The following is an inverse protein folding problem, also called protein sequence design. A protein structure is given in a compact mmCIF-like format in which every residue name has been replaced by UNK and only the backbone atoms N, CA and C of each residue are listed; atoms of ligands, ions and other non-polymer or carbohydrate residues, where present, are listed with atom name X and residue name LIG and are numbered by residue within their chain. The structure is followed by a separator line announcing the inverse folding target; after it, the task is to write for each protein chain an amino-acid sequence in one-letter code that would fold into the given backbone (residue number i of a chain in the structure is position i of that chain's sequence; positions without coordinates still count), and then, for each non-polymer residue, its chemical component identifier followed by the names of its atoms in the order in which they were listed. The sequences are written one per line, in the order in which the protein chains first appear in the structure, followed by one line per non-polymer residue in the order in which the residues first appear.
data_IF_167677122891
#
_entry.id   IF_167677122891
#
_cell.length_a   1.000
_cell.length_b   1.000
_cell.length_c   1.000
_cell.angle_alpha   90.00
_cell.angle_beta   90.00
_cell.angle_gamma   90.00
#
_symmetry.space_group_name_H-M   'P 1'
#
loop_
_entity.id
_entity.type
_entity.pdbx_description
1 polymer ?
#
# COMPACT_ATOMS: atom_id res chain seq x y z
N UNK A 1 89.34 54.45 97.78
CA UNK A 1 88.19 55.17 97.12
C UNK A 1 87.19 53.86 95.88
N UNK A 2 86.21 53.46 96.03
CA UNK A 2 85.24 52.89 95.48
C UNK A 2 85.43 52.50 93.51
N UNK A 3 85.26 51.83 92.71
CA UNK A 3 84.52 51.64 92.03
C UNK A 3 85.20 51.04 90.78
N UNK A 4 84.97 49.57 90.30
CA UNK A 4 83.59 48.98 89.04
C UNK A 4 83.45 50.04 87.93
N UNK A 5 83.42 49.03 86.83
CA UNK A 5 82.96 48.14 86.31
C UNK A 5 83.42 47.86 85.11
N UNK A 6 83.43 46.84 83.94
CA UNK A 6 82.53 46.16 83.04
C UNK A 6 82.92 45.51 82.15
N UNK A 7 82.76 44.02 82.56
CA UNK A 7 82.99 42.95 81.91
C UNK A 7 81.44 42.15 81.87
N UNK A 8 81.01 42.05 80.50
CA UNK A 8 79.85 41.13 79.70
C UNK A 8 78.61 41.98 78.84
N UNK A 9 78.78 41.60 77.87
CA UNK A 9 77.85 41.99 77.19
C UNK A 9 78.00 41.45 75.23
N UNK A 10 78.37 40.22 75.54
CA UNK A 10 78.87 39.22 74.59
C UNK A 10 78.07 37.97 73.83
N UNK A 11 76.81 37.52 74.71
CA UNK A 11 76.73 36.71 75.16
C UNK A 11 74.92 36.63 74.79
N UNK A 12 74.15 37.77 74.62
CA UNK A 12 72.68 37.72 74.03
C UNK A 12 72.48 37.47 72.48
N UNK A 13 73.60 38.03 71.65
CA UNK A 13 73.00 37.68 70.08
C UNK A 13 72.63 36.68 69.47
N UNK A 14 73.55 35.67 69.66
CA UNK A 14 73.65 34.79 68.75
C UNK A 14 72.36 33.66 69.03
N UNK A 15 71.70 33.58 70.30
CA UNK A 15 70.55 32.65 70.49
C UNK A 15 69.43 32.98 70.01
N UNK A 16 68.91 34.47 69.56
CA UNK A 16 67.50 35.02 68.96
C UNK A 16 67.25 34.50 67.58
N UNK A 17 68.26 34.66 66.70
CA UNK A 17 68.44 34.66 65.24
C UNK A 17 68.14 33.08 64.98
N UNK A 18 68.56 31.95 66.04
CA UNK A 18 68.52 30.51 65.81
C UNK A 18 66.86 29.98 65.78
N UNK A 19 65.93 30.55 66.76
CA UNK A 19 65.19 30.31 67.03
C UNK A 19 63.93 30.71 65.89
N UNK A 20 63.89 32.02 65.51
CA UNK A 20 63.16 32.62 64.52
C UNK A 20 63.48 31.99 62.93
N UNK A 21 64.61 31.32 62.55
CA UNK A 21 65.01 30.69 61.25
C UNK A 21 64.05 29.05 61.41
N UNK A 22 64.16 28.39 62.57
CA UNK A 22 63.80 27.34 62.42
C UNK A 22 62.13 27.18 62.89
N UNK A 23 61.48 27.85 63.51
CA UNK A 23 60.29 28.22 63.42
C UNK A 23 59.50 28.47 61.71
N UNK A 24 60.09 29.53 60.93
CA UNK A 24 59.96 29.22 59.38
C UNK A 24 60.17 28.38 58.58
N UNK A 25 61.23 27.50 59.06
CA UNK A 25 61.42 26.15 57.80
C UNK A 25 60.59 25.15 58.22
N UNK A 26 59.71 25.34 59.32
CA UNK A 26 58.44 24.12 60.19
C UNK A 26 57.20 24.33 59.47
N UNK A 27 57.40 25.64 59.39
CA UNK A 27 55.77 26.35 58.74
C UNK A 27 55.78 26.29 57.27
N UNK A 28 56.68 26.45 56.43
CA UNK A 28 56.92 25.99 54.50
C UNK A 28 56.70 24.75 54.65
N UNK A 29 57.36 23.61 55.30
CA UNK A 29 57.14 22.13 55.23
C UNK A 29 55.76 21.53 55.66
N UNK A 30 54.82 22.06 56.61
CA UNK A 30 54.02 21.57 56.72
C UNK A 30 52.78 21.98 55.83
N UNK A 31 53.00 23.37 55.20
CA UNK A 31 51.58 24.22 54.25
C UNK A 31 52.19 23.38 52.64
N UNK A 32 53.01 22.98 52.09
CA UNK A 32 53.53 22.21 51.15
C UNK A 32 52.96 20.92 51.20
N UNK A 33 52.90 20.09 52.38
CA UNK A 33 52.72 18.83 52.50
C UNK A 33 51.05 18.92 52.42
N UNK A 34 50.07 19.83 53.07
CA UNK A 34 49.15 19.95 53.32
C UNK A 34 48.35 20.57 51.91
N UNK A 35 48.95 21.23 50.90
CA UNK A 35 48.53 21.62 49.59
C UNK A 35 48.74 20.23 48.84
N UNK A 36 49.55 19.22 49.04
CA UNK A 36 49.97 17.86 48.25
C UNK A 36 48.57 16.98 48.48
N UNK A 37 48.52 17.19 49.91
CA UNK A 37 47.70 16.42 50.68
C UNK A 37 46.47 16.96 50.00
N UNK A 38 45.75 17.60 49.90
CA UNK A 38 44.60 18.64 49.24
C UNK A 38 44.23 18.23 47.57
N UNK A 39 45.63 18.31 47.05
CA UNK A 39 45.30 17.96 45.63
C UNK A 39 45.19 16.49 44.96
N UNK A 40 46.20 16.01 45.95
CA UNK A 40 46.06 14.18 45.83
C UNK A 40 44.03 14.22 45.90
N UNK A 41 43.69 14.31 46.95
CA UNK A 41 41.87 14.03 47.20
C UNK A 41 40.99 14.50 46.06
N UNK A 42 41.30 15.72 45.77
CA UNK A 42 40.51 16.73 44.70
C UNK A 42 40.92 16.01 43.13
N UNK A 43 42.09 15.62 42.93
CA UNK A 43 42.50 14.80 41.57
C UNK A 43 41.53 13.06 41.86
N UNK A 44 41.72 12.85 42.73
CA UNK A 44 40.62 11.30 42.89
C UNK A 44 39.26 11.37 43.22
N UNK A 45 38.79 13.02 43.55
CA UNK A 45 37.30 12.81 43.78
C UNK A 45 37.01 13.60 41.96
N UNK A 46 37.74 14.31 41.32
CA UNK A 46 37.25 14.37 39.93
C UNK A 46 37.03 12.85 39.11
N UNK A 47 37.93 11.88 39.70
CA UNK A 47 38.18 10.72 38.62
C UNK A 47 36.85 10.14 38.98
N UNK A 48 36.68 10.01 40.43
CA UNK A 48 34.79 9.17 40.89
C UNK A 48 34.03 9.82 40.14
N UNK A 49 33.67 11.48 40.10
CA UNK A 49 33.16 11.86 39.51
C UNK A 49 32.56 11.78 38.28
N UNK A 50 33.70 11.64 37.63
CA UNK A 50 34.10 11.30 35.89
C UNK A 50 33.26 9.76 35.09
N UNK A 51 33.96 9.07 36.72
CA UNK A 51 33.55 7.20 36.59
C UNK A 51 32.04 7.59 37.15
N UNK A 52 31.44 8.37 37.14
CA UNK A 52 30.32 7.97 37.88
C UNK A 52 29.46 9.28 36.99
N UNK A 53 29.75 9.84 35.95
CA UNK A 53 28.82 10.54 35.06
C UNK A 53 29.30 9.69 33.82
N UNK A 54 29.77 8.62 33.44
CA UNK A 54 29.93 7.86 32.64
C UNK A 54 29.49 6.60 33.00
N UNK A 55 28.85 6.17 33.92
CA UNK A 55 28.05 5.34 34.28
C UNK A 55 26.88 5.65 33.54
N UNK A 56 26.38 7.05 34.42
CA UNK A 56 25.27 7.71 34.04
C UNK A 56 24.73 7.72 32.72
N UNK A 57 25.68 8.03 31.84
CA UNK A 57 25.34 8.40 30.66
C UNK A 57 25.07 7.19 29.54
N UNK A 58 26.00 5.94 30.41
CA UNK A 58 25.73 4.36 29.80
C UNK A 58 24.44 3.99 29.92
N UNK A 59 23.75 3.99 31.14
CA UNK A 59 22.54 3.75 31.32
C UNK A 59 20.84 4.55 30.86
N UNK A 60 21.44 6.16 30.64
CA UNK A 60 20.78 7.41 29.76
C UNK A 60 20.59 6.46 28.59
N UNK A 61 21.77 5.80 27.95
CA UNK A 61 21.82 5.27 26.38
C UNK A 61 21.05 4.16 26.15
N UNK A 62 21.17 3.58 27.16
CA UNK A 62 20.37 1.91 27.60
C UNK A 62 19.03 1.86 27.32
N UNK A 63 18.64 2.74 28.42
CA UNK A 63 17.65 2.75 28.21
C UNK A 63 16.51 3.71 27.15
N UNK A 64 17.45 4.42 26.36
CA UNK A 64 16.65 5.24 25.41
C UNK A 64 16.93 4.32 24.08
N UNK A 65 17.39 3.31 24.28
CA UNK A 65 17.99 2.11 23.42
C UNK A 65 16.77 0.96 23.50
N UNK A 66 16.44 1.27 24.36
CA UNK A 66 15.40 0.03 24.82
C UNK A 66 14.01 0.35 24.54
N UNK A 67 13.92 1.55 24.51
CA UNK A 67 12.70 2.44 24.27
C UNK A 67 12.11 2.50 23.09
N UNK A 68 13.33 3.01 22.29
CA UNK A 68 13.25 3.02 20.55
C UNK A 68 13.03 1.53 20.31
N UNK A 69 13.54 0.27 20.74
CA UNK A 69 13.20 -0.82 20.48
C UNK A 69 11.55 -1.03 20.61
N UNK A 70 11.38 -0.73 21.38
CA UNK A 70 9.71 -0.98 21.98
C UNK A 70 9.20 -0.53 21.28
N UNK A 71 9.24 0.70 20.56
CA UNK A 71 8.63 1.46 19.83
C UNK A 71 8.45 1.14 18.04
N UNK A 72 9.59 0.81 18.03
CA UNK A 72 10.21 0.18 16.41
C UNK A 72 8.59 -1.73 16.89
N UNK A 73 8.94 -2.37 17.70
CA UNK A 73 8.15 -3.39 18.10
C UNK A 73 6.52 -3.01 18.05
N UNK A 74 5.99 -1.99 18.53
CA UNK A 74 4.84 -1.37 18.51
C UNK A 74 4.12 -1.15 16.97
N UNK A 75 5.48 -0.36 16.18
CA UNK A 75 4.72 0.19 14.92
C UNK A 75 5.05 -1.04 14.31
N UNK A 76 5.77 -2.10 14.06
CA UNK A 76 5.98 -3.09 13.45
C UNK A 76 4.69 -3.81 13.50
N UNK A 77 4.03 -4.62 14.74
CA UNK A 77 3.13 -5.03 14.98
C UNK A 77 1.55 -4.20 14.46
N UNK A 78 1.80 -2.57 14.54
CA UNK A 78 0.83 -1.93 14.26
C UNK A 78 -0.01 -2.11 12.51
N UNK A 79 1.56 -2.60 11.97
CA UNK A 79 1.53 -2.19 10.42
C UNK A 79 1.00 -3.77 9.95
N UNK A 80 1.63 -4.53 10.74
CA UNK A 80 1.12 -5.94 10.83
C UNK A 80 -0.41 -6.50 10.77
N UNK A 81 -0.90 -5.64 11.81
CA UNK A 81 -2.31 -5.33 12.31
C UNK A 81 -3.03 -5.05 11.14
N UNK A 82 -2.33 -3.91 10.91
CA UNK A 82 -2.93 -3.04 9.41
C UNK A 82 -3.62 -3.91 8.20
N UNK A 83 -1.99 -4.66 7.90
CA UNK A 83 -1.82 -5.42 6.76
C UNK A 83 -3.33 -6.75 7.03
N UNK A 84 -3.36 -7.02 7.89
CA UNK A 84 -4.36 -8.17 8.52
C UNK A 84 -5.73 -7.61 8.47
N UNK A 85 -5.57 -6.68 8.95
CA UNK A 85 -7.07 -6.25 8.35
C UNK A 85 -7.73 -5.78 7.58
N UNK A 86 -6.39 -5.35 6.41
CA UNK A 86 -7.23 -4.95 4.81
C UNK A 86 -7.10 -6.50 4.37
N UNK A 87 -6.14 -7.61 4.94
CA UNK A 87 -7.28 -8.45 3.91
C UNK A 87 -7.83 -9.18 4.30
N UNK A 88 -8.29 -9.40 5.65
CA UNK A 88 -9.55 -9.54 6.43
C UNK A 88 -11.04 -8.88 5.29
N UNK A 89 -10.87 -7.28 5.18
CA UNK A 89 -11.65 -6.59 4.75
C UNK A 89 -11.66 -7.20 3.05
N UNK A 90 -10.72 -7.61 2.35
CA UNK A 90 -10.83 -8.04 1.08
C UNK A 90 -11.47 -9.57 1.34
N UNK A 91 -11.03 -10.34 2.14
CA UNK A 91 -11.91 -11.68 1.97
C UNK A 91 -13.01 -11.66 2.53
N UNK A 92 -13.81 -10.47 3.45
CA UNK A 92 -15.01 -10.50 3.51
C UNK A 92 -15.87 -10.34 2.27
N UNK A 93 -14.84 -9.16 1.85
CA UNK A 93 -15.48 -8.62 0.36
C UNK A 93 -16.05 -9.43 -0.58
N UNK A 94 -15.01 -10.15 -0.93
CA UNK A 94 -15.17 -11.26 -1.93
C UNK A 94 -16.10 -12.35 -1.29
N UNK A 95 -16.13 -12.91 -0.08
CA UNK A 95 -17.08 -13.81 0.53
C UNK A 95 -18.40 -13.04 0.60
N UNK A 96 -18.57 -12.07 0.40
CA UNK A 96 -20.23 -11.12 0.68
C UNK A 96 -20.03 -11.14 -0.85
N UNK A 97 -19.09 -10.72 -2.04
CA UNK A 97 -19.52 -11.09 -3.26
C UNK A 97 -19.68 -12.17 -4.01
N UNK A 98 -19.43 -13.59 -3.09
CA UNK A 98 -19.67 -15.25 -3.51
C UNK A 98 -20.88 -15.02 -2.71
N UNK A 99 -21.45 -14.55 -1.66
CA UNK A 99 -22.65 -14.54 -1.22
C UNK A 99 -23.70 -14.38 -1.96
N UNK A 100 -23.68 -13.00 -2.42
CA UNK A 100 -24.40 -12.37 -3.50
C UNK A 100 -24.65 -13.02 -4.51
N UNK A 101 -23.54 -13.53 -5.17
CA UNK A 101 -23.45 -14.12 -6.15
C UNK A 101 -24.46 -15.43 -6.15
N UNK A 102 -24.57 -16.10 -4.88
CA UNK A 102 -25.64 -17.64 -4.67
C UNK A 102 -26.70 -16.70 -5.17
N UNK A 103 -26.85 -16.02 -4.24
CA UNK A 103 -28.44 -15.66 -4.20
C UNK A 103 -28.99 -14.83 -5.47
N UNK A 104 -28.32 -14.24 -6.55
CA UNK A 104 -28.79 -13.56 -7.52
C UNK A 104 -28.99 -14.70 -8.81
N UNK A 105 -28.01 -15.93 -8.35
CA UNK A 105 -28.17 -16.94 -9.23
C UNK A 105 -29.68 -17.89 -9.09
N UNK A 106 -29.90 -18.42 -8.04
CA UNK A 106 -31.33 -18.75 -7.78
C UNK A 106 -32.93 -17.95 -8.16
N UNK A 107 -32.51 -16.47 -8.03
CA UNK A 107 -33.72 -15.73 -8.82
C UNK A 107 -33.71 -16.39 -10.19
N UNK A 108 -32.57 -16.23 -10.83
CA UNK A 108 -32.47 -16.31 -12.01
C UNK A 108 -32.97 -17.36 -12.58
N UNK A 109 -32.79 -18.66 -11.77
CA UNK A 109 -33.60 -19.78 -12.28
C UNK A 109 -34.93 -19.92 -11.83
N UNK A 110 -35.27 -19.28 -11.06
CA UNK A 110 -37.03 -19.27 -10.37
C UNK A 110 -37.35 -18.76 -11.93
N UNK A 111 -37.02 -17.49 -12.33
CA UNK A 111 -37.80 -16.96 -13.15
C UNK A 111 -37.91 -17.51 -14.81
N UNK A 112 -36.48 -18.19 -14.99
CA UNK A 112 -37.16 -19.30 -16.55
C UNK A 112 -38.00 -20.19 -16.06
N UNK A 113 -38.05 -20.69 -14.59
CA UNK A 113 -38.89 -21.72 -14.98
C UNK A 113 -40.42 -21.69 -15.12
N UNK A 114 -40.95 -20.49 -14.65
CA UNK A 114 -42.44 -19.78 -14.62
C UNK A 114 -42.67 -18.73 -15.90
N UNK A 115 -41.73 -19.01 -17.11
CA UNK A 115 -42.30 -18.49 -18.03
C UNK A 115 -42.22 -19.57 -19.29
N UNK A 116 -42.30 -21.44 -18.80
CA UNK A 116 -41.97 -22.16 -19.59
C UNK A 116 -43.73 -22.49 -19.83
N UNK A 117 -44.52 -22.06 -18.90
CA UNK A 117 -45.98 -22.62 -19.31
C UNK A 117 -47.07 -21.88 -19.24
N UNK A 118 -47.08 -21.24 -20.68
CA UNK A 118 -47.83 -20.45 -21.25
C UNK A 118 -47.65 -20.37 -22.91
N UNK A 119 -47.53 -21.19 -23.40
CA UNK A 119 -47.56 -21.22 -25.11
C UNK A 119 -47.77 -22.70 -25.61
N UNK A 120 -49.03 -23.00 -25.84
CA UNK A 120 -49.95 -24.37 -25.82
C UNK A 120 -50.58 -23.79 -27.21
N UNK A 121 -49.41 -23.44 -28.47
CA UNK A 121 -50.26 -23.92 -29.93
C UNK A 121 -49.31 -24.43 -30.87
N UNK A 122 -49.73 -25.04 -31.20
CA UNK A 122 -49.57 -26.20 -32.31
C UNK A 122 -48.62 -25.88 -33.25
N UNK A 123 -47.59 -25.97 -33.59
CA UNK A 123 -47.37 -25.99 -34.96
C UNK A 123 -46.06 -26.75 -35.13
N UNK A 124 -46.42 -28.60 -35.29
CA UNK A 124 -45.48 -29.27 -36.27
C UNK A 124 -44.99 -28.41 -37.48
N UNK A 125 -43.73 -28.26 -37.61
CA UNK A 125 -42.29 -27.41 -39.25
C UNK A 125 -41.24 -27.85 -38.72
N UNK A 126 -40.26 -28.57 -39.40
CA UNK A 126 -39.30 -28.35 -39.45
C UNK A 126 -38.39 -26.89 -39.65
N UNK A 127 -37.65 -26.60 -38.67
CA UNK A 127 -36.14 -25.87 -39.24
C UNK A 127 -35.67 -25.56 -38.53
N UNK A 128 -33.83 -26.07 -38.67
CA UNK A 128 -32.62 -26.13 -37.74
C UNK A 128 -32.49 -24.73 -37.92
N UNK A 129 -32.80 -23.75 -36.66
CA UNK A 129 -31.81 -22.80 -36.25
C UNK A 129 -32.08 -21.37 -35.42
N UNK A 130 -32.53 -21.83 -34.13
CA UNK A 130 -32.53 -20.75 -33.12
C UNK A 130 -31.28 -20.59 -32.14
N UNK A 131 -30.45 -20.50 -32.78
CA UNK A 131 -29.43 -20.14 -32.51
C UNK A 131 -28.92 -18.81 -32.26
N UNK A 132 -29.57 -17.94 -31.31
CA UNK A 132 -29.46 -16.43 -31.04
C UNK A 132 -30.66 -16.37 -30.28
N UNK A 133 -30.26 -15.60 -28.89
CA UNK A 133 -31.19 -14.97 -27.98
C UNK A 133 -31.23 -13.23 -28.29
N UNK A 134 -32.53 -13.26 -28.71
CA UNK A 134 -32.34 -11.85 -29.13
C UNK A 134 -33.14 -11.39 -28.08
N UNK A 135 -32.54 -10.20 -27.43
CA UNK A 135 -33.49 -9.67 -26.40
C UNK A 135 -34.81 -8.69 -26.75
N UNK A 136 -35.67 -8.85 -26.13
CA UNK A 136 -36.63 -7.75 -26.47
C UNK A 136 -35.81 -6.02 -25.94
N UNK A 137 -36.44 -4.92 -26.33
CA UNK A 137 -36.20 -3.29 -26.64
C UNK A 137 -36.46 -3.13 -24.62
N UNK A 138 -37.38 -3.64 -24.27
CA UNK A 138 -37.86 -3.38 -22.76
C UNK A 138 -36.76 -3.97 -21.92
N UNK A 139 -36.93 -5.08 -22.34
CA UNK A 139 -35.43 -6.34 -21.42
C UNK A 139 -34.19 -5.16 -21.45
N UNK A 140 -33.92 -5.03 -23.11
CA UNK A 140 -32.25 -4.45 -23.36
C UNK A 140 -32.25 -3.16 -21.90
N UNK A 141 -33.23 -1.82 -21.88
CA UNK A 141 -33.47 -1.29 -21.33
C UNK A 141 -33.60 -1.36 -19.85
N UNK A 142 -33.77 -2.71 -19.39
CA UNK A 142 -34.03 -2.66 -17.80
C UNK A 142 -32.63 -3.04 -17.33
N UNK A 143 -31.80 -3.74 -18.25
CA UNK A 143 -30.74 -4.55 -18.15
C UNK A 143 -29.56 -3.34 -18.22
N UNK A 144 -29.72 -2.24 -19.05
CA UNK A 144 -28.70 -0.89 -18.73
C UNK A 144 -29.04 -0.08 -17.87
N UNK A 145 -30.25 0.02 -17.47
CA UNK A 145 -30.29 0.63 -16.30
C UNK A 145 -29.86 -0.22 -14.77
N UNK A 146 -29.68 -1.24 -14.92
CA UNK A 146 -29.33 -2.29 -14.29
C UNK A 146 -27.78 -2.05 -13.89
N UNK A 147 -27.06 -2.26 -15.23
CA UNK A 147 -25.73 -1.62 -15.13
C UNK A 147 -25.41 -0.58 -15.10
N UNK A 148 -25.82 0.80 -15.50
CA UNK A 148 -25.60 1.85 -15.05
C UNK A 148 -26.37 2.05 -13.45
N UNK A 149 -26.81 1.78 -12.69
CA UNK A 149 -26.77 1.88 -11.24
C UNK A 149 -25.92 0.81 -10.17
N UNK A 150 -25.21 -0.18 -11.01
CA UNK A 150 -24.11 -0.92 -10.04
C UNK A 150 -22.95 -0.04 -10.14
N UNK A 151 -22.61 0.51 -11.77
CA UNK A 151 -21.26 1.26 -12.16
C UNK A 151 -21.70 2.60 -11.12
N UNK A 152 -22.37 3.05 -10.78
CA UNK A 152 -22.97 4.86 -10.36
C UNK A 152 -22.57 4.61 -8.94
N UNK A 153 -23.15 3.22 -8.46
CA UNK A 153 -22.54 2.93 -6.75
C UNK A 153 -21.22 2.91 -6.36
N UNK A 154 -20.90 1.74 -7.73
CA UNK A 154 -19.24 2.04 -7.44
C UNK A 154 -18.11 3.23 -7.46
N UNK A 155 -18.68 4.18 -8.74
CA UNK A 155 -18.12 5.43 -8.67
C UNK A 155 -18.14 6.24 -7.55
N UNK A 156 -19.06 6.20 -6.97
CA UNK A 156 -19.26 6.76 -5.73
C UNK A 156 -18.18 6.67 -4.63
N UNK A 157 -17.84 4.91 -4.26
CA UNK A 157 -17.64 4.79 -3.43
C UNK A 157 -15.69 4.96 -3.37
N UNK A 158 -15.41 4.90 -4.99
CA UNK A 158 -14.00 4.91 -5.46
C UNK A 158 -13.69 6.55 -5.07
N UNK A 159 -13.97 7.43 -5.24
CA UNK A 159 -14.02 9.16 -4.48
C UNK A 159 -13.05 8.66 -3.48
N UNK A 160 -13.61 8.25 -2.43
CA UNK A 160 -13.43 8.63 -0.84
C UNK A 160 -12.04 7.23 -0.39
N UNK A 161 -12.28 6.20 -1.60
CA UNK A 161 -10.68 5.41 -1.58
C UNK A 161 -9.47 6.50 -1.89
N UNK A 162 -9.98 6.98 -3.24
CA UNK A 162 -8.91 7.82 -3.83
C UNK A 162 -8.35 8.74 -2.56
N UNK A 163 -9.08 9.75 -2.36
CA UNK A 163 -8.39 10.77 -1.45
C UNK A 163 -7.86 10.40 -0.36
N UNK A 164 -8.38 9.46 0.55
CA UNK A 164 -7.94 8.48 1.79
C UNK A 164 -6.46 8.43 1.30
N UNK A 165 -6.40 7.79 0.07
CA UNK A 165 -5.41 6.65 -0.09
C UNK A 165 -3.94 7.91 -0.72
N UNK A 166 -4.90 8.58 -1.78
CA UNK A 166 -3.59 9.64 -2.12
C UNK A 166 -2.97 10.41 -0.77
N UNK A 167 -3.29 10.69 0.44
CA UNK A 167 -2.77 10.64 1.72
C UNK A 167 -1.76 9.92 2.39
N UNK A 168 -2.29 8.94 2.16
CA UNK A 168 -1.64 7.94 2.94
C UNK A 168 -0.09 7.45 1.62
N UNK A 169 0.15 7.59 0.30
CA UNK A 169 0.92 7.45 -0.65
C UNK A 169 1.83 8.64 0.10
N UNK A 170 1.35 9.89 -0.14
CA UNK A 170 2.17 11.27 0.30
C UNK A 170 3.19 10.75 2.10
N UNK A 171 2.18 10.11 2.90
CA UNK A 171 3.19 9.98 3.97
C UNK A 171 3.95 8.94 3.61
N UNK A 172 4.16 7.66 2.75
CA UNK A 172 4.67 6.48 2.57
C UNK A 172 6.12 6.98 1.84
N UNK A 173 5.74 8.23 1.15
CA UNK A 173 6.92 8.87 0.04
C UNK A 173 6.79 7.89 -1.62
N UNK A 174 5.59 7.78 -1.60
CA UNK A 174 4.94 6.89 -2.89
C UNK A 174 4.29 7.52 -4.10
N UNK A 175 6.15 8.50 -4.49
CA UNK A 175 5.82 9.69 -5.43
C UNK A 175 5.65 8.84 -6.89
N UNK A 176 5.81 7.87 -7.25
CA UNK A 176 5.67 7.06 -8.49
C UNK A 176 4.45 6.44 -8.58
N UNK A 177 4.13 5.98 -7.79
CA UNK A 177 2.52 5.25 -7.50
C UNK A 177 1.34 6.23 -7.02
N UNK A 178 1.57 7.28 -6.15
CA UNK A 178 0.89 8.82 -6.10
C UNK A 178 0.55 8.89 -7.46
N UNK A 179 1.47 9.17 -8.63
CA UNK A 179 1.21 9.66 -10.15
C UNK A 179 0.33 8.91 -10.86
N UNK A 180 0.76 7.32 -10.59
CA UNK A 180 0.20 6.35 -11.36
C UNK A 180 -1.81 6.34 -11.31
N UNK A 181 -1.82 6.29 -9.44
CA UNK A 181 -3.14 6.75 -8.99
C UNK A 181 -3.93 7.65 -9.43
N UNK A 182 -2.87 8.41 -9.41
CA UNK A 182 -3.90 9.78 -10.22
C UNK A 182 -4.04 10.31 -11.53
N UNK A 183 -2.89 9.71 -12.55
CA UNK A 183 -3.48 9.15 -14.16
C UNK A 183 -4.96 8.31 -14.01
N UNK A 184 -4.82 7.20 -12.96
CA UNK A 184 -5.97 6.10 -13.44
C UNK A 184 -7.17 6.98 -12.79
N UNK A 185 -7.13 7.66 -11.99
CA UNK A 185 -8.49 8.14 -11.71
C UNK A 185 -8.73 9.17 -12.78
N UNK A 186 -8.41 10.48 -12.87
CA UNK A 186 -8.34 11.35 -14.08
C UNK A 186 -9.08 10.47 -15.55
N UNK A 187 -8.14 9.64 -16.02
CA UNK A 187 -9.09 8.58 -16.64
C UNK A 187 -10.04 8.31 -17.09
N UNK A 188 -10.69 7.82 -15.47
CA UNK A 188 -11.94 7.16 -14.63
C UNK A 188 -12.85 8.20 -14.68
N UNK A 189 -12.84 9.81 -14.71
CA UNK A 189 -13.53 10.20 -14.72
C UNK A 189 -13.77 10.82 -16.19
N UNK A 190 -12.74 10.75 -16.86
CA UNK A 190 -13.27 10.89 -18.18
C UNK A 190 -14.14 10.16 -18.91
N UNK A 191 -13.85 8.99 -18.94
CA UNK A 191 -14.42 7.71 -18.88
C UNK A 191 -16.00 8.19 -18.56
N UNK A 192 -15.92 7.99 -17.36
CA UNK A 192 -17.28 8.64 -16.78
C UNK A 192 -18.04 9.98 -17.57
N UNK A 193 -17.62 11.29 -18.32
CA UNK A 193 -18.16 11.79 -19.06
C UNK A 193 -18.92 11.59 -20.20
N UNK A 194 -17.58 10.63 -20.67
CA UNK A 194 -17.71 10.41 -22.07
C UNK A 194 -19.03 9.39 -21.75
N UNK A 195 -19.41 8.44 -21.11
CA UNK A 195 -20.87 7.58 -21.05
C UNK A 195 -21.98 8.25 -20.22
N UNK A 196 -21.82 9.77 -19.70
CA UNK A 196 -22.94 10.25 -19.55
C UNK A 196 -23.61 11.12 -21.38
N UNK A 197 -22.58 11.00 -22.42
CA UNK A 197 -23.14 11.63 -23.59
C UNK A 197 -23.22 10.40 -24.41
N UNK A 198 -23.08 9.52 -24.20
CA UNK A 198 -23.34 8.27 -25.12
C UNK A 198 -24.58 7.60 -25.16
N UNK A 199 -25.12 7.76 -26.52
CA UNK A 199 -26.55 7.49 -27.25
C UNK A 199 -26.67 5.94 -27.61
N UNK A 200 -27.89 4.85 -27.12
CA UNK A 200 -27.83 3.72 -27.05
C UNK A 200 -28.25 3.05 -28.11
N UNK A 201 -27.44 2.17 -28.66
CA UNK A 201 -27.52 0.86 -29.85
C UNK A 201 -29.23 0.23 -29.57
N UNK A 202 -29.88 -0.25 -30.32
CA UNK A 202 -31.03 -0.77 -29.64
C UNK A 202 -31.11 -2.26 -30.07
N UNK A 203 -29.88 -2.68 -30.50
CA UNK A 203 -30.21 -4.65 -31.39
C UNK A 203 -28.18 -5.13 -30.32
N UNK A 204 -28.92 -5.48 -29.44
CA UNK A 204 -28.00 -6.68 -28.89
C UNK A 204 -28.46 -7.99 -29.34
N UNK A 205 -27.72 -8.39 -30.25
CA UNK A 205 -27.85 -9.87 -30.88
C UNK A 205 -26.62 -10.91 -30.17
N UNK A 206 -26.66 -11.37 -29.29
CA UNK A 206 -25.70 -12.40 -28.52
C UNK A 206 -25.21 -13.47 -29.55
N UNK A 207 -23.99 -13.61 -30.26
CA UNK A 207 -23.34 -14.28 -31.35
C UNK A 207 -22.26 -14.74 -30.55
N UNK A 208 -21.92 -14.47 -29.74
CA UNK A 208 -20.58 -15.03 -29.02
C UNK A 208 -20.63 -15.70 -27.86
N UNK A 209 -20.24 -16.79 -27.52
CA UNK A 209 -19.84 -17.64 -26.20
C UNK A 209 -18.82 -17.73 -25.24
N UNK A 210 -18.85 -17.86 -24.16
CA UNK A 210 -17.67 -17.62 -23.38
C UNK A 210 -17.43 -18.38 -22.18
N UNK A 211 -16.66 -19.07 -21.54
CA UNK A 211 -16.68 -19.98 -20.39
C UNK A 211 -15.63 -19.14 -19.27
N UNK A 212 -16.57 -19.45 -18.14
CA UNK A 212 -15.74 -19.01 -16.87
C UNK A 212 -15.67 -20.23 -15.69
N UNK A 213 -15.24 -20.33 -14.90
CA UNK A 213 -15.21 -21.05 -13.95
C UNK A 213 -16.28 -22.46 -14.21
N UNK A 214 -16.20 -22.71 -15.73
CA UNK A 214 -16.89 -23.63 -15.65
C UNK A 214 -18.02 -23.70 -16.10
N UNK A 215 -18.66 -22.46 -16.54
CA UNK A 215 -19.60 -22.39 -16.36
C UNK A 215 -19.73 -21.06 -18.49
N UNK A 216 -20.95 -21.31 -18.49
CA UNK A 216 -21.21 -20.50 -20.38
C UNK A 216 -21.98 -19.61 -19.79
N UNK A 217 -21.90 -18.43 -20.66
CA UNK A 217 -21.95 -17.18 -20.68
C UNK A 217 -22.00 -16.78 -22.50
N UNK A 218 -23.37 -15.82 -22.74
CA UNK A 218 -23.46 -15.16 -23.87
C UNK A 218 -23.23 -13.64 -23.91
N UNK A 219 -22.77 -13.32 -24.65
CA UNK A 219 -22.86 -11.78 -25.28
C UNK A 219 -22.59 -11.68 -26.67
N UNK A 220 -22.59 -10.20 -27.21
CA UNK A 220 -22.88 -10.08 -28.45
C UNK A 220 -21.16 -9.36 -29.13
N UNK A 221 -20.50 -9.89 -30.04
CA UNK A 221 -19.31 -9.14 -30.89
C UNK A 221 -18.93 -7.79 -30.09
N UNK A 222 -19.60 -7.17 -29.63
CA UNK A 222 -19.57 -5.73 -29.02
C UNK A 222 -18.80 -6.29 -27.50
N UNK A 223 -19.86 -7.29 -26.92
CA UNK A 223 -19.26 -7.80 -25.50
C UNK A 223 -18.27 -8.39 -25.60
N UNK A 224 -18.10 -9.65 -26.76
CA UNK A 224 -16.18 -9.77 -26.62
C UNK A 224 -15.39 -9.46 -27.06
N UNK A 225 -15.51 -7.87 -27.87
CA UNK A 225 -14.47 -7.52 -27.53
C UNK A 225 -14.25 -6.63 -26.73
N UNK A 226 -15.70 -5.71 -26.04
CA UNK A 226 -15.23 -5.31 -24.60
C UNK A 226 -14.38 -6.19 -23.44
N UNK A 227 -14.49 -7.48 -23.65
CA UNK A 227 -14.00 -8.16 -22.34
C UNK A 227 -12.42 -8.92 -22.93
N UNK A 228 -12.42 -8.62 -24.11
CA UNK A 228 -10.62 -8.50 -24.68
C UNK A 228 -9.96 -7.20 -24.19
N UNK A 229 -10.80 -6.07 -24.39
CA UNK A 229 -10.51 -4.89 -24.07
C UNK A 229 -10.41 -4.79 -22.57
N UNK A 230 -11.06 -5.66 -21.72
CA UNK A 230 -10.68 -5.19 -20.43
C UNK A 230 -9.48 -5.97 -19.99
N UNK A 231 -9.15 -7.56 -20.65
CA UNK A 231 -7.91 -8.05 -20.28
C UNK A 231 -6.64 -6.90 -20.52
N UNK A 232 -6.69 -6.58 -21.62
CA UNK A 232 -6.02 -5.51 -22.43
C UNK A 232 -5.88 -4.16 -21.56
N UNK A 233 -6.40 -3.32 -21.04
CA UNK A 233 -6.44 -2.58 -20.48
C UNK A 233 -6.11 -2.91 -18.90
N UNK A 234 -6.77 -3.64 -18.38
CA UNK A 234 -5.97 -4.65 -17.17
C UNK A 234 -4.67 -4.76 -17.32
N UNK A 235 -3.87 -5.56 -18.42
CA UNK A 235 -2.56 -5.60 -18.46
C UNK A 235 -1.73 -4.48 -18.57
N UNK A 236 -2.02 -3.49 -19.50
CA UNK A 236 -1.59 -1.95 -19.14
C UNK A 236 -1.33 -0.96 -17.77
N UNK A 237 -2.52 -1.46 -17.17
CA UNK A 237 -2.60 -0.84 -16.01
C UNK A 237 -1.66 -1.28 -14.79
N UNK A 238 -1.66 -3.17 -15.15
CA UNK A 238 -1.23 -3.46 -14.11
C UNK A 238 0.41 -3.19 -13.95
N UNK A 239 0.48 -3.09 -15.60
CA UNK A 239 2.21 -2.85 -15.63
C UNK A 239 2.98 -1.54 -15.45
N UNK A 240 1.68 -0.53 -15.86
CA UNK A 240 2.69 0.91 -15.36
C UNK A 240 2.28 0.68 -13.24
N UNK A 241 1.26 0.50 -12.87
CA UNK A 241 1.18 -0.04 -11.38
C UNK A 241 2.64 -0.82 -10.54
N UNK A 242 3.27 -1.76 -11.23
CA UNK A 242 4.10 -2.88 -11.31
C UNK A 242 5.19 -2.26 -11.00
N UNK A 243 5.81 -1.68 -12.63
CA UNK A 243 6.81 -0.30 -12.72
C UNK A 243 6.56 0.76 -11.57
N UNK A 244 5.65 1.32 -11.25
CA UNK A 244 5.32 2.38 -10.13
C UNK A 244 6.00 1.86 -8.83
N UNK A 245 5.88 0.32 -8.61
CA UNK A 245 5.82 0.07 -7.25
C UNK A 245 7.57 -0.71 -6.61
N UNK A 246 8.03 -1.15 -8.17
CA UNK A 246 9.35 -0.85 -8.23
C UNK A 246 10.20 0.33 -8.15
N UNK A 247 9.66 1.12 -8.82
CA UNK A 247 10.45 2.54 -8.83
C UNK A 247 10.30 3.04 -7.30
N UNK A 248 9.30 2.60 -6.55
CA UNK A 248 9.03 3.32 -5.23
C UNK A 248 9.68 2.62 -4.41
N UNK A 249 10.84 1.12 -4.69
CA UNK A 249 11.33 -0.08 -3.86
C UNK A 249 10.23 -0.40 -2.50
N UNK A 250 8.81 -0.43 -3.12
CA UNK A 250 7.34 -1.11 -2.57
C UNK A 250 8.07 -2.68 -3.03
N UNK A 251 7.00 -3.70 -1.98
CA UNK A 251 7.18 -5.08 -2.50
C UNK A 251 6.14 -5.33 -3.43
N UNK A 252 6.48 -6.54 -4.21
CA UNK A 252 4.96 -6.93 -4.79
C UNK A 252 4.01 -7.15 -4.48
N UNK A 253 2.75 -6.79 -4.81
CA UNK A 253 1.06 -6.52 -3.79
C UNK A 253 0.06 -5.82 -4.97
N UNK A 254 0.45 -6.64 -6.26
CA UNK A 254 -0.97 -5.92 -7.04
C UNK A 254 -2.32 -6.57 -6.70
N UNK A 255 -2.59 -7.18 -5.30
CA UNK A 255 -4.34 -7.02 -4.64
C UNK A 255 -3.95 -6.21 -4.37
N UNK A 256 -3.35 -5.51 -3.70
CA UNK A 256 -3.72 -4.11 -3.14
C UNK A 256 -3.71 -2.64 -4.06
N UNK A 257 -3.25 -2.97 -5.26
CA UNK A 257 -3.36 -1.98 -6.21
C UNK A 257 -4.72 -1.26 -6.57
N UNK A 258 -4.49 -0.41 -6.74
CA UNK A 258 -5.75 0.30 -7.09
C UNK A 258 -6.60 0.60 -7.85
N UNK A 259 -5.91 -0.27 -9.17
CA UNK A 259 -6.71 -0.02 -10.66
C UNK A 259 -7.26 -1.70 -10.24
N UNK A 260 -6.64 -2.35 -9.37
CA UNK A 260 -6.82 -3.84 -9.03
C UNK A 260 -7.91 -4.19 -8.27
N UNK A 261 -8.02 -3.44 -7.84
CA UNK A 261 -9.23 -3.03 -7.00
C UNK A 261 -10.47 -2.51 -7.10
N UNK A 262 -10.32 -1.30 -7.89
CA UNK A 262 -11.30 -0.74 -8.88
C UNK A 262 -11.82 -1.52 -10.01
N UNK A 263 -11.22 -1.76 -11.23
CA UNK A 263 -10.79 -2.80 -11.83
C UNK A 263 -12.21 -2.40 -13.49
N UNK A 264 -12.22 -0.71 -13.25
CA UNK A 264 -13.92 -0.41 -13.79
C UNK A 264 -13.06 0.71 -15.02
N UNK A 265 -11.68 1.22 -14.85
CA UNK A 265 -11.07 1.68 -16.03
C UNK A 265 -11.57 0.92 -17.67
N UNK A 266 -12.20 1.75 -18.57
CA UNK A 266 -12.10 1.28 -19.92
C UNK A 266 -13.86 0.87 -19.96
N UNK A 267 -14.54 0.63 -18.60
CA UNK A 267 -15.88 -0.17 -18.77
C UNK A 267 -16.94 0.63 -19.41
N UNK A 268 -17.78 0.48 -20.29
CA UNK A 268 -18.80 1.17 -20.93
C UNK A 268 -20.84 0.71 -20.50
N UNK A 269 -20.84 0.07 -19.48
CA UNK A 269 -21.81 -0.85 -19.61
C UNK A 269 -22.90 -1.22 -20.30
N UNK A 270 -22.65 -1.16 -21.50
CA UNK A 270 -23.41 -1.79 -23.30
C UNK A 270 -23.78 -3.20 -22.63
N UNK A 271 -22.57 -3.86 -22.89
CA UNK A 271 -22.98 -5.57 -23.57
C UNK A 271 -22.29 -6.52 -22.59
N UNK A 272 -21.55 -6.17 -21.53
CA UNK A 272 -21.54 -7.47 -20.70
C UNK A 272 -21.77 -6.40 -18.70
N UNK A 273 -21.67 -7.15 -18.04
CA UNK A 273 -21.63 -7.13 -16.86
C UNK A 273 -20.79 -6.42 -15.95
N UNK A 274 -20.45 -5.26 -15.41
CA UNK A 274 -19.70 -4.57 -14.41
C UNK A 274 -18.66 -5.83 -13.67
N UNK A 275 -19.26 -6.87 -12.95
CA UNK A 275 -18.56 -7.87 -12.79
C UNK A 275 -17.63 -8.42 -13.65
N UNK A 276 -18.10 -8.85 -14.79
CA UNK A 276 -17.46 -9.71 -16.02
C UNK A 276 -16.46 -8.92 -16.51
N UNK A 277 -16.48 -7.43 -16.59
CA UNK A 277 -15.57 -6.74 -17.23
C UNK A 277 -14.51 -6.82 -16.21
N UNK A 278 -14.33 -6.25 -14.57
CA UNK A 278 -13.37 -6.23 -13.41
C UNK A 278 -12.94 -7.67 -13.67
N UNK A 279 -13.51 -9.14 -13.79
CA UNK A 279 -12.44 -10.45 -13.87
C UNK A 279 -11.97 -9.85 -14.54
N UNK A 280 -11.88 -9.88 -16.09
CA UNK A 280 -11.28 -10.32 -16.93
C UNK A 280 -9.90 -9.44 -16.67
N UNK A 281 -10.19 -7.88 -16.88
CA UNK A 281 -9.68 -6.61 -16.33
C UNK A 281 -8.46 -7.34 -15.05
N UNK A 282 -9.06 -7.55 -14.22
CA UNK A 282 -8.12 -8.62 -12.96
C UNK A 282 -6.82 -9.53 -13.19
N UNK A 283 -7.31 -10.09 -14.34
CA UNK A 283 -6.95 -11.09 -14.87
C UNK A 283 -5.39 -10.47 -15.27
N UNK A 284 -5.40 -9.39 -16.88
CA UNK A 284 -4.70 -8.92 -17.38
C UNK A 284 -3.94 -8.14 -16.18
N UNK A 285 -4.61 -7.72 -15.61
CA UNK A 285 -3.57 -6.87 -14.23
C UNK A 285 -3.04 -7.62 -13.59
N UNK A 286 -3.11 -8.93 -13.31
CA UNK A 286 -2.35 -9.33 -12.35
C UNK A 286 -1.19 -9.66 -13.12
N UNK A 287 -1.27 -10.07 -14.64
CA UNK A 287 -0.13 -10.40 -15.84
C UNK A 287 0.68 -8.92 -15.83
N UNK A 288 -0.10 -8.56 -16.14
CA UNK A 288 0.67 -6.60 -15.99
C UNK A 288 1.72 -5.95 -15.43
N UNK A 289 0.98 -6.38 -13.96
CA UNK A 289 1.86 -6.15 -12.75
C UNK A 289 3.03 -7.04 -12.71
N UNK A 290 3.34 -8.48 -12.60
CA UNK A 290 3.91 -9.02 -12.59
C UNK A 290 5.52 -8.71 -13.53
N UNK A 291 5.21 -8.58 -14.96
CA UNK A 291 5.39 -8.17 -16.12
C UNK A 291 6.42 -6.62 -15.82
N UNK A 292 5.22 -6.03 -15.14
CA UNK A 292 5.96 -4.10 -14.94
C UNK A 292 6.85 -4.30 -13.57
N UNK A 293 6.67 -5.06 -12.48
CA UNK A 293 7.71 -5.31 -11.58
C UNK A 293 8.59 -6.15 -11.47
N UNK A 294 8.92 -6.99 -12.24
CA UNK A 294 10.20 -7.66 -12.35
C UNK A 294 11.06 -6.78 -13.68
N UNK A 295 10.37 -5.85 -14.39
CA UNK A 295 10.80 -5.48 -15.62
C UNK A 295 10.63 -6.42 -16.74
N UNK A 296 10.28 -7.15 -17.02
CA UNK A 296 9.50 -8.51 -18.18
C UNK A 296 8.80 -8.34 -18.76
N UNK A 297 8.61 -9.41 -19.63
CA UNK A 297 7.46 -9.56 -20.70
C UNK A 297 6.89 -10.53 -21.10
N UNK A 298 6.75 -11.57 -20.10
CA UNK A 298 6.35 -12.52 -20.47
C UNK A 298 5.32 -13.14 -20.66
N UNK A 299 3.98 -12.07 -20.56
CA UNK A 299 2.90 -12.11 -20.67
C UNK A 299 2.16 -11.17 -21.76
N UNK A 300 2.56 -10.15 -22.22
CA UNK A 300 2.52 -9.17 -22.85
C UNK A 300 4.04 -8.74 -23.90
N UNK A 301 3.28 -7.98 -24.43
CA UNK A 301 4.48 -6.79 -25.36
C UNK A 301 4.15 -5.07 -25.29
N UNK A 302 4.96 -4.50 -25.64
CA UNK A 302 4.96 -3.20 -26.02
C UNK A 302 4.68 -2.80 -27.55
N UNK A 303 3.63 -2.49 -27.68
CA UNK A 303 3.10 -2.11 -29.02
C UNK A 303 2.37 -0.90 -29.64
N UNK A 304 2.78 -0.12 -30.44
CA UNK A 304 1.53 1.38 -30.83
C UNK A 304 2.19 2.00 -29.94
N UNK A 305 2.88 2.47 -28.49
CA UNK A 305 2.85 2.63 -27.59
C UNK A 305 2.04 2.80 -26.32
N UNK A 306 1.78 1.35 -26.23
CA UNK A 306 0.66 0.85 -25.42
C UNK A 306 1.18 -0.68 -25.28
N UNK A 307 1.16 -1.40 -24.00
CA UNK A 307 1.53 -2.73 -23.33
C UNK A 307 0.09 -3.62 -23.71
N UNK A 308 0.33 -4.70 -23.98
CA UNK A 308 -1.15 -5.44 -24.33
C UNK A 308 -0.44 -7.30 -23.91
N UNK A 309 -1.36 -7.78 -23.87
CA UNK A 309 -1.24 -8.98 -23.60
C UNK A 309 -0.87 -10.04 -25.15
N UNK A 310 -0.13 -10.67 -25.09
CA UNK A 310 0.06 -11.66 -26.14
C UNK A 310 -1.56 -12.54 -26.44
N UNK A 311 -1.72 -12.90 -27.58
CA UNK A 311 -2.91 -12.95 -28.10
C UNK A 311 -3.47 -14.65 -28.06
N UNK A 312 -2.18 -15.21 -27.55
CA UNK A 312 -2.28 -16.36 -27.06
C UNK A 312 -2.54 -16.35 -25.21
N UNK A 313 -2.02 -16.10 -24.92
CA UNK A 313 -2.45 -15.33 -23.34
C UNK A 313 -4.03 -15.01 -23.55
N UNK A 314 -4.40 -14.32 -24.06
CA UNK A 314 -5.55 -14.13 -24.05
C UNK A 314 -6.62 -14.87 -24.56
N UNK A 315 -6.64 -15.91 -25.77
CA UNK A 315 -7.44 -16.39 -25.96
C UNK A 315 -7.90 -17.44 -24.18
N UNK A 316 -6.42 -17.99 -23.81
CA UNK A 316 -6.32 -18.86 -22.76
C UNK A 316 -7.29 -18.80 -21.75
N UNK A 317 -6.97 -17.58 -21.65
CA UNK A 317 -8.13 -16.57 -20.69
C UNK A 317 -9.58 -16.60 -20.71
N UNK A 318 -9.85 -16.21 -22.22
CA UNK A 318 -11.23 -16.30 -22.45
C UNK A 318 -11.45 -17.17 -23.63
N UNK A 319 -12.26 -18.08 -23.39
CA UNK A 319 -12.18 -18.85 -24.27
C UNK A 319 -13.57 -18.52 -25.49
N UNK A 320 -13.64 -17.58 -25.90
CA UNK A 320 -14.55 -17.14 -27.17
C UNK A 320 -14.93 -18.31 -27.86
N UNK A 321 -16.16 -18.64 -28.26
CA UNK A 321 -16.50 -19.19 -29.54
C UNK A 321 -17.73 -18.55 -30.06
N UNK A 322 -17.45 -17.97 -31.61
CA UNK A 322 -18.68 -17.31 -32.22
C UNK A 322 -19.50 -18.09 -32.47
N UNK A 323 -20.75 -18.19 -33.03
CA UNK A 323 -21.72 -19.44 -33.09
C UNK A 323 -22.98 -18.61 -34.39
#
# INVERSE_FOLDING_TARGET
MNNRTRTDSNRADTRNRSNSTNQRWGQTTREQRDNRTNTYTAERERQQAAQRARAQSQNYERSRRQEAERQAKLREQARRDQQDRNARAIRDQNRRYEQNRSTNNSDRYRADRNNNGSNRYNTNSNNRNSRYQVYDRNQQKSLFRQRQNSYNAQLRRQKEIYEARQRQLRKQNRIRYARYQQNYYDRLRRDRARLQQTRYYDNLVYDYRYSRNGNYYYTSSYGAQMLQRALNDGYEQGYDAGQADRYDGWGYDYNNSYGYQDASYGYDSYNVNISEYQYYFREGFRRGYDDGYYGRSQYGNYSNGRHNLLGNILTAIINLFRY
#
